data_IF_814325709082
#
_entry.id   IF_814325709082
#
_cell.length_a   1.000
_cell.length_b   1.000
_cell.length_c   1.000
_cell.angle_alpha   90.00
_cell.angle_beta   90.00
_cell.angle_gamma   90.00
#
_symmetry.space_group_name_H-M   'P 1'
#
loop_
_entity.id
_entity.type
_entity.pdbx_description
1 polymer ?
#
# COMPACT_ATOMS: atom_id res chain seq x y z
N UNK A 1 -4.44 8.70 -15.84
CA UNK A 1 -4.93 7.42 -16.47
C UNK A 1 -6.35 7.77 -17.43
N UNK A 2 -7.12 6.92 -18.25
CA UNK A 2 -7.93 7.17 -18.84
C UNK A 2 -9.46 6.82 -18.59
N UNK A 3 -10.16 7.28 -18.52
CA UNK A 3 -11.69 7.20 -17.73
C UNK A 3 -12.04 6.30 -18.93
N UNK A 4 -13.18 5.45 -18.48
CA UNK A 4 -13.89 4.43 -19.66
C UNK A 4 -14.56 5.30 -20.27
N UNK A 5 -14.87 6.20 -19.95
CA UNK A 5 -15.71 7.44 -21.08
C UNK A 5 -14.88 7.86 -22.17
N UNK A 6 -13.46 8.09 -21.87
CA UNK A 6 -12.41 8.28 -22.36
C UNK A 6 -12.00 7.45 -23.23
N UNK A 7 -12.27 5.95 -22.73
CA UNK A 7 -11.75 4.95 -23.77
C UNK A 7 -12.59 4.64 -25.01
N UNK A 8 -14.03 4.63 -24.31
CA UNK A 8 -14.89 4.41 -25.90
C UNK A 8 -15.16 5.39 -26.15
N UNK A 9 -15.24 6.86 -26.33
CA UNK A 9 -14.91 8.14 -27.28
C UNK A 9 -13.38 7.81 -28.18
N UNK A 10 -12.27 7.61 -26.97
CA UNK A 10 -10.86 7.36 -28.04
C UNK A 10 -11.15 6.17 -29.15
N UNK A 11 -11.78 5.06 -28.63
CA UNK A 11 -11.96 3.91 -29.22
C UNK A 11 -13.06 4.13 -31.10
N UNK A 12 -13.78 5.31 -30.50
CA UNK A 12 -14.84 5.61 -31.60
C UNK A 12 -14.11 6.25 -32.43
N UNK A 13 -13.08 7.77 -32.04
CA UNK A 13 -12.39 8.41 -32.74
C UNK A 13 -11.23 7.43 -33.86
N UNK A 14 -10.70 6.14 -32.81
CA UNK A 14 -9.84 5.65 -33.52
C UNK A 14 -10.40 4.73 -35.04
N UNK A 15 -11.13 4.59 -34.89
CA UNK A 15 -11.90 3.14 -35.53
C UNK A 15 -12.94 3.73 -36.54
N UNK A 16 -13.27 4.49 -36.55
CA UNK A 16 -14.25 5.62 -36.68
C UNK A 16 -16.06 4.53 -37.41
N UNK A 17 -16.12 4.05 -35.97
CA UNK A 17 -16.80 2.69 -35.96
C UNK A 17 -17.77 3.66 -34.71
N UNK A 18 -19.28 3.23 -35.19
CA UNK A 18 -20.28 3.54 -34.57
C UNK A 18 -20.57 2.72 -33.09
N UNK A 19 -21.40 3.34 -32.18
CA UNK A 19 -21.42 2.67 -31.01
C UNK A 19 -22.15 1.06 -30.96
N UNK A 20 -22.52 0.95 -32.18
CA UNK A 20 -23.49 -0.19 -32.98
C UNK A 20 -22.73 -1.08 -33.29
N UNK A 21 -21.92 -1.08 -34.29
CA UNK A 21 -20.67 -1.44 -34.54
C UNK A 21 -19.55 -2.22 -33.71
N UNK A 22 -19.17 -1.17 -32.41
CA UNK A 22 -18.51 -1.96 -31.78
C UNK A 22 -19.64 -2.89 -30.38
N UNK A 23 -20.56 -2.36 -30.58
CA UNK A 23 -21.68 -3.56 -29.43
C UNK A 23 -22.24 -4.98 -30.39
N UNK A 24 -22.09 -4.70 -31.47
CA UNK A 24 -21.96 -6.11 -32.56
C UNK A 24 -20.78 -7.07 -32.85
N UNK A 25 -19.45 -6.54 -32.21
CA UNK A 25 -18.34 -7.23 -32.22
C UNK A 25 -18.24 -7.84 -30.74
N UNK A 26 -18.98 -7.19 -29.55
CA UNK A 26 -18.90 -8.01 -28.71
C UNK A 26 -20.17 -9.16 -28.54
N UNK A 27 -21.25 -8.55 -29.19
CA UNK A 27 -22.34 -9.74 -29.69
C UNK A 27 -21.93 -11.42 -30.80
N UNK A 28 -20.94 -10.79 -31.25
CA UNK A 28 -20.33 -11.96 -32.15
C UNK A 28 -19.24 -12.66 -31.38
N UNK A 29 -19.17 -12.24 -30.57
CA UNK A 29 -18.38 -13.62 -29.34
C UNK A 29 -19.04 -14.15 -28.32
N UNK A 30 -20.84 -13.62 -28.72
CA UNK A 30 -22.05 -14.05 -27.55
C UNK A 30 -22.21 -13.84 -26.15
N UNK A 31 -21.39 -12.21 -26.36
CA UNK A 31 -21.36 -11.61 -24.73
C UNK A 31 -22.46 -10.30 -25.41
N UNK A 32 -23.59 -10.34 -24.21
CA UNK A 32 -24.65 -9.16 -24.32
C UNK A 32 -24.17 -8.28 -23.48
N UNK A 33 -23.52 -7.02 -24.44
CA UNK A 33 -23.42 -5.80 -25.00
C UNK A 33 -24.08 -4.75 -26.11
N UNK A 34 -25.30 -4.21 -25.31
CA UNK A 34 -25.61 -3.12 -26.22
C UNK A 34 -24.90 -1.70 -26.26
N UNK A 35 -25.74 -1.07 -27.49
CA UNK A 35 -25.49 0.42 -28.10
C UNK A 35 -25.64 1.18 -26.78
N UNK A 36 -26.54 1.47 -25.98
CA UNK A 36 -27.00 1.91 -25.45
C UNK A 36 -26.39 2.11 -24.21
N UNK A 37 -25.77 0.47 -23.80
CA UNK A 37 -24.95 0.62 -22.62
C UNK A 37 -23.48 1.83 -22.73
N UNK A 38 -23.04 1.13 -24.30
CA UNK A 38 -22.01 1.86 -24.55
C UNK A 38 -22.01 3.65 -25.20
N UNK A 39 -23.25 3.99 -25.12
CA UNK A 39 -23.69 5.08 -25.50
C UNK A 39 -23.58 6.13 -23.97
N UNK A 40 -24.41 5.39 -23.04
CA UNK A 40 -24.15 5.58 -21.82
C UNK A 40 -22.82 5.74 -20.97
N UNK A 41 -22.19 4.49 -21.19
CA UNK A 41 -20.77 5.01 -20.66
C UNK A 41 -19.95 5.97 -21.34
N UNK A 42 -20.13 6.34 -22.62
CA UNK A 42 -19.28 6.95 -23.39
C UNK A 42 -19.92 8.43 -22.69
N UNK A 43 -21.00 8.72 -22.50
CA UNK A 43 -21.58 10.26 -22.31
C UNK A 43 -22.00 10.99 -20.43
N UNK A 44 -22.14 9.42 -19.81
CA UNK A 44 -22.07 9.88 -18.24
C UNK A 44 -20.54 8.77 -17.45
N UNK A 45 -20.79 9.49 -16.45
CA UNK A 45 -20.20 8.59 -15.33
C UNK A 45 -20.56 7.42 -14.95
N UNK A 46 -20.09 6.13 -15.05
CA UNK A 46 -20.79 4.67 -14.36
C UNK A 46 -21.04 5.04 -12.91
N UNK A 47 -22.30 4.93 -12.85
CA UNK A 47 -22.34 4.58 -11.49
C UNK A 47 -21.94 3.49 -10.47
N UNK A 48 -21.89 2.92 -11.19
CA UNK A 48 -21.66 1.50 -10.05
C UNK A 48 -20.64 0.67 -11.08
N UNK A 49 -19.84 -0.32 -10.51
CA UNK A 49 -18.98 -1.60 -10.98
C UNK A 49 -19.82 -1.96 -11.76
N UNK A 50 -19.05 -2.55 -12.62
CA UNK A 50 -19.67 -3.59 -13.87
C UNK A 50 -20.48 -4.59 -12.78
N UNK A 51 -21.53 -5.13 -13.13
CA UNK A 51 -22.39 -6.37 -12.57
C UNK A 51 -21.87 -7.47 -12.64
N UNK A 52 -21.12 -7.84 -14.01
CA UNK A 52 -20.49 -9.05 -14.01
C UNK A 52 -19.24 -8.93 -15.10
N UNK A 53 -18.64 -9.64 -14.87
CA UNK A 53 -17.07 -10.28 -15.40
C UNK A 53 -17.57 -10.23 -17.28
N UNK A 54 -18.74 -11.03 -17.78
CA UNK A 54 -19.15 -10.78 -18.84
C UNK A 54 -19.35 -9.53 -19.40
N UNK A 55 -19.38 -8.54 -18.63
CA UNK A 55 -19.60 -7.09 -18.91
C UNK A 55 -18.04 -6.94 -19.20
N UNK A 56 -17.43 -7.00 -18.58
CA UNK A 56 -15.85 -6.60 -18.30
C UNK A 56 -15.28 -6.94 -19.81
N UNK A 57 -15.69 -8.54 -19.78
CA UNK A 57 -14.83 -8.91 -21.21
C UNK A 57 -15.73 -8.63 -22.28
N UNK A 58 -16.82 -8.44 -22.49
CA UNK A 58 -17.70 -7.74 -23.61
C UNK A 58 -17.33 -6.26 -24.33
N UNK A 59 -16.73 -5.54 -23.15
CA UNK A 59 -16.26 -4.28 -23.29
C UNK A 59 -14.88 -4.30 -23.50
N UNK A 60 -14.18 -5.11 -23.43
CA UNK A 60 -12.84 -5.65 -23.48
C UNK A 60 -12.91 -5.96 -25.04
N UNK A 61 -13.44 -6.99 -25.40
CA UNK A 61 -13.49 -6.76 -27.11
C UNK A 61 -14.13 -6.17 -27.83
N UNK A 62 -15.18 -5.26 -27.60
CA UNK A 62 -15.41 -4.20 -28.47
C UNK A 62 -14.71 -2.81 -28.26
N UNK A 63 -13.83 -2.76 -27.11
CA UNK A 63 -12.99 -1.79 -27.52
C UNK A 63 -11.57 -1.88 -27.96
N UNK A 64 -11.62 -2.85 -27.95
CA UNK A 64 -10.03 -3.94 -28.45
C UNK A 64 -9.07 -3.62 -27.29
N UNK A 65 -9.02 -3.62 -25.83
CA UNK A 65 -8.09 -3.19 -25.30
C UNK A 65 -7.97 -4.49 -24.08
N UNK A 66 -7.42 -4.75 -23.17
CA UNK A 66 -7.00 -5.47 -22.46
C UNK A 66 -8.32 -5.17 -21.17
N UNK A 67 -8.58 -6.80 -20.32
CA UNK A 67 -9.48 -6.17 -19.41
C UNK A 67 -9.46 -5.87 -18.29
N UNK A 68 -8.04 -6.47 -17.83
CA UNK A 68 -7.03 -5.19 -16.80
C UNK A 68 -7.39 -3.62 -16.96
N UNK A 69 -7.26 -3.11 -18.24
CA UNK A 69 -7.15 -1.50 -19.02
C UNK A 69 -8.89 -1.14 -18.19
N UNK A 70 -9.73 -2.41 -18.77
CA UNK A 70 -11.19 -1.62 -18.78
C UNK A 70 -11.56 -1.52 -17.41
N UNK A 71 -10.75 -2.29 -16.18
CA UNK A 71 -11.23 -2.67 -15.07
C UNK A 71 -10.98 -1.18 -14.13
N UNK A 72 -9.24 -0.61 -14.59
CA UNK A 72 -8.63 0.21 -14.59
C UNK A 72 -9.04 1.55 -14.63
N UNK A 73 -9.86 1.74 -15.52
CA UNK A 73 -10.31 2.91 -16.56
C UNK A 73 -11.95 2.74 -15.82
N UNK A 74 -12.32 1.77 -15.40
CA UNK A 74 -13.58 1.80 -14.11
C UNK A 74 -13.08 2.33 -12.87
N UNK A 75 -11.89 2.42 -12.56
CA UNK A 75 -11.44 2.63 -11.13
C UNK A 75 -11.06 4.34 -11.24
N UNK A 76 -10.62 4.58 -12.05
CA UNK A 76 -9.80 5.94 -12.18
C UNK A 76 -11.61 6.98 -12.94
N UNK A 77 -12.72 6.55 -13.58
CA UNK A 77 -13.58 7.12 -13.57
C UNK A 77 -14.28 6.91 -11.82
N UNK A 78 -14.01 6.05 -11.01
CA UNK A 78 -14.67 6.56 -9.68
C UNK A 78 -13.55 7.40 -9.52
N UNK A 79 -12.93 7.92 -9.68
CA UNK A 79 -11.81 9.01 -8.71
C UNK A 79 -10.59 8.15 -8.26
N UNK A 80 -10.56 6.76 -8.71
CA UNK A 80 -9.42 6.11 -7.62
C UNK A 80 -8.20 6.28 -8.28
N UNK A 81 -7.13 6.81 -7.67
CA UNK A 81 -5.76 6.68 -8.71
C UNK A 81 -5.21 6.42 -9.03
N UNK A 82 -5.47 5.27 -9.91
CA UNK A 82 -4.61 4.43 -10.54
C UNK A 82 -3.51 4.95 -11.67
N UNK A 83 -2.41 5.03 -10.56
CA UNK A 83 -0.84 5.25 -11.59
C UNK A 83 -0.71 3.63 -11.80
N UNK A 84 -0.72 3.65 -13.23
CA UNK A 84 0.04 2.59 -14.02
C UNK A 84 1.49 2.71 -14.38
N UNK A 85 1.64 3.96 -13.42
CA UNK A 85 3.80 4.47 -13.23
C UNK A 85 4.35 3.32 -12.19
N UNK A 86 4.71 2.48 -13.10
CA UNK A 86 5.97 1.87 -12.58
C UNK A 86 6.76 3.09 -11.72
N UNK A 87 7.45 2.93 -10.79
CA UNK A 87 8.29 4.38 -10.05
C UNK A 87 9.40 4.09 -11.17
N UNK A 88 10.19 5.37 -12.06
CA UNK A 88 11.50 5.30 -12.58
C UNK A 88 12.59 4.71 -11.54
N UNK A 89 12.36 4.40 -10.12
CA UNK A 89 13.34 3.52 -9.82
C UNK A 89 12.62 2.17 -9.96
N UNK A 90 11.48 1.63 -10.09
CA UNK A 90 10.85 0.69 -10.17
C UNK A 90 11.41 -0.17 -11.57
N UNK A 91 11.63 0.51 -12.48
CA UNK A 91 12.52 0.17 -13.31
C UNK A 91 14.14 0.14 -13.51
N UNK A 92 14.56 0.39 -12.41
CA UNK A 92 15.77 0.20 -12.67
C UNK A 92 16.58 -0.54 -11.43
N UNK A 93 15.13 -1.69 -10.73
CA UNK A 93 15.16 -2.21 -9.28
C UNK A 93 15.23 -3.62 -10.46
N UNK A 94 16.61 -4.60 -10.32
CA UNK A 94 16.84 -6.02 -11.00
C UNK A 94 15.34 -6.83 -10.75
N UNK A 95 14.82 -7.57 -11.43
CA UNK A 95 13.97 -8.42 -11.45
C UNK A 95 13.83 -9.15 -10.23
N UNK A 96 15.29 -9.67 -9.75
CA UNK A 96 15.39 -10.57 -8.61
C UNK A 96 15.27 -9.78 -7.27
N UNK A 97 15.27 -8.30 -7.53
CA UNK A 97 14.57 -8.07 -5.71
C UNK A 97 12.97 -8.47 -5.27
N UNK A 98 12.38 -9.05 -5.90
CA UNK A 98 11.24 -10.11 -5.41
C UNK A 98 11.93 -11.29 -4.79
N UNK A 99 13.10 -11.90 -5.25
CA UNK A 99 13.38 -12.94 -5.06
C UNK A 99 14.56 -13.17 -3.73
N UNK A 100 14.65 -12.06 -3.09
CA UNK A 100 15.62 -11.32 -2.00
C UNK A 100 14.90 -11.79 -1.03
N UNK A 101 15.85 -12.29 0.18
CA UNK A 101 15.10 -12.90 1.27
C UNK A 101 14.16 -11.57 1.94
N UNK A 102 12.82 -11.57 2.95
CA UNK A 102 12.57 -10.59 3.17
C UNK A 102 12.97 -9.24 4.26
N UNK A 103 13.64 -10.14 5.09
CA UNK A 103 14.18 -8.71 5.96
C UNK A 103 15.11 -8.25 4.66
N UNK A 104 16.16 -8.60 3.77
CA UNK A 104 16.93 -7.80 2.89
C UNK A 104 15.53 -6.74 2.03
N UNK A 105 14.87 -7.01 2.11
CA UNK A 105 14.02 -6.71 1.16
C UNK A 105 13.31 -4.99 1.85
N UNK A 106 13.32 -5.56 3.13
CA UNK A 106 12.80 -4.29 4.16
C UNK A 106 13.50 -3.35 4.51
N UNK A 107 14.84 -3.87 4.46
CA UNK A 107 16.05 -2.92 4.85
C UNK A 107 15.86 -2.36 3.73
N UNK A 108 15.93 -2.60 2.68
CA UNK A 108 15.71 -1.66 1.22
C UNK A 108 14.86 -0.90 1.22
N UNK A 109 13.67 -1.16 1.83
CA UNK A 109 12.19 -0.10 2.06
C UNK A 109 13.34 1.02 2.98
N UNK A 110 13.55 0.66 4.10
CA UNK A 110 13.87 1.31 5.28
C UNK A 110 15.05 2.57 4.57
N UNK A 111 15.94 2.15 3.73
CA UNK A 111 16.86 3.34 3.39
C UNK A 111 16.16 4.12 2.23
N UNK A 112 15.49 3.42 1.61
CA UNK A 112 14.48 4.21 0.25
C UNK A 112 14.16 5.44 1.56
N UNK A 113 13.01 4.81 2.52
CA UNK A 113 11.81 5.72 3.24
C UNK A 113 13.10 7.23 3.84
N UNK A 114 13.94 6.55 4.80
CA UNK A 114 15.17 7.52 5.04
C UNK A 114 15.53 8.53 3.95
N UNK A 115 15.81 8.09 3.15
CA UNK A 115 16.37 8.96 1.90
C UNK A 115 15.07 9.73 1.12
N UNK A 116 13.83 9.13 1.44
CA UNK A 116 12.91 10.37 0.95
C UNK A 116 12.57 11.51 1.90
N UNK A 117 12.26 10.92 2.93
CA UNK A 117 12.02 11.93 4.29
C UNK A 117 13.15 13.02 4.15
N UNK A 118 14.18 12.31 4.31
CA UNK A 118 15.29 13.82 4.17
C UNK A 118 15.25 14.64 3.24
N UNK A 119 14.84 14.33 2.22
CA UNK A 119 14.38 15.24 0.52
C UNK A 119 13.15 16.08 1.08
N UNK A 120 12.23 15.61 2.29
CA UNK A 120 10.87 16.53 1.96
C UNK A 120 11.72 18.09 2.87
N UNK A 121 12.68 17.37 4.13
CA UNK A 121 12.56 18.36 5.04
C UNK A 121 13.86 19.71 4.43
N UNK A 122 14.51 19.15 3.11
CA UNK A 122 15.61 20.17 2.79
C UNK A 122 14.48 21.32 1.83
N UNK A 123 13.29 21.39 1.61
CA UNK A 123 12.79 22.49 1.03
C UNK A 123 11.96 23.54 1.94
N UNK A 124 12.47 23.06 3.07
CA UNK A 124 11.65 24.13 3.83
C UNK A 124 12.80 24.99 4.72
N UNK A 125 14.27 24.84 5.08
CA UNK A 125 15.16 25.63 5.51
C UNK A 125 15.93 26.68 4.51
N UNK A 126 15.23 26.72 3.58
CA UNK A 126 15.77 28.22 2.72
C UNK A 126 15.93 29.27 2.93
N UNK A 127 14.42 29.38 4.00
CA UNK A 127 14.21 30.90 4.10
C UNK A 127 14.48 30.95 5.76
N UNK A 128 15.27 31.63 6.37
CA UNK A 128 15.16 32.59 7.06
C UNK A 128 16.96 33.29 7.75
N UNK A 129 17.73 34.04 7.23
CA UNK A 129 18.37 34.86 8.01
C UNK A 129 20.20 34.30 8.60
N UNK A 130 20.45 34.81 7.82
CA UNK A 130 21.98 35.33 8.23
C UNK A 130 21.66 36.13 10.17
N UNK A 131 22.56 35.37 10.61
CA UNK A 131 23.12 36.56 12.08
C UNK A 131 25.23 36.08 12.03
N UNK A 132 25.54 36.92 12.20
CA UNK A 132 27.25 37.56 12.51
C UNK A 132 27.78 36.33 13.44
N UNK A 133 29.15 36.24 12.96
CA UNK A 133 29.95 35.34 14.03
C UNK A 133 30.35 36.51 15.38
N UNK A 134 29.65 36.50 16.62
CA UNK A 134 30.04 37.36 17.64
C UNK A 134 31.62 36.74 18.37
N UNK A 135 32.66 37.18 18.00
CA UNK A 135 33.65 36.58 18.43
C UNK A 135 33.92 37.35 20.19
N UNK A 136 33.73 36.35 20.84
CA UNK A 136 34.51 35.95 22.42
C UNK A 136 35.71 34.96 22.78
N UNK A 137 36.76 35.40 23.74
CA UNK A 137 37.61 34.99 23.20
C UNK A 137 37.71 34.26 25.15
N UNK A 138 37.92 32.93 25.34
CA UNK A 138 38.84 33.03 26.34
C UNK A 138 38.67 31.54 27.10
N UNK A 139 39.26 31.01 27.08
CA UNK A 139 39.76 29.25 28.41
C UNK A 139 39.78 28.23 27.66
N UNK A 140 41.95 27.52 27.91
CA UNK A 140 42.21 26.40 28.04
C UNK A 140 41.72 25.51 27.48
N UNK A 141 43.06 25.62 26.57
CA UNK A 141 43.85 23.81 25.84
C UNK A 141 44.73 23.52 27.13
N UNK A 142 44.39 21.69 26.81
CA UNK A 142 44.18 20.61 26.33
C UNK A 142 44.14 19.35 27.48
N UNK A 143 43.81 18.53 26.89
CA UNK A 143 43.71 17.12 27.74
C UNK A 143 43.59 15.68 26.88
N UNK A 144 45.04 15.58 26.67
CA UNK A 144 45.23 14.42 25.37
C UNK A 144 44.62 12.99 25.26
N UNK A 145 44.80 12.53 24.34
CA UNK A 145 43.99 11.19 24.06
C UNK A 145 44.93 10.13 24.78
N UNK A 146 44.29 9.12 25.28
CA UNK A 146 45.11 7.95 25.60
C UNK A 146 44.90 6.67 25.15
N UNK A 147 45.23 5.14 24.68
CA UNK A 147 45.19 4.78 23.51
C UNK A 147 44.62 3.25 24.14
N UNK A 148 44.62 2.59 22.87
CA UNK A 148 44.44 1.01 22.43
C UNK A 148 45.14 0.24 23.43
N UNK A 149 43.79 -0.90 23.72
CA UNK A 149 44.22 -2.17 24.07
C UNK A 149 42.59 -3.07 23.91
N UNK A 150 42.86 -4.15 23.15
CA UNK A 150 42.48 -4.85 22.82
C UNK A 150 42.49 -6.07 22.50
N UNK A 151 42.26 -7.37 21.90
CA UNK A 151 41.94 -8.29 20.99
C UNK A 151 41.51 -9.41 22.28
N UNK A 152 40.47 -9.65 21.94
CA UNK A 152 40.06 -10.84 22.75
C UNK A 152 39.08 -11.57 21.93
N UNK A 153 39.35 -11.99 21.30
CA UNK A 153 38.90 -13.91 21.07
C UNK A 153 37.55 -14.88 21.32
N UNK A 154 36.42 -14.97 21.04
CA UNK A 154 35.43 -15.81 20.88
C UNK A 154 35.18 -16.78 22.26
N UNK A 155 34.00 -17.22 22.04
CA UNK A 155 33.98 -18.24 22.50
C UNK A 155 32.59 -18.82 21.46
N UNK A 156 32.89 -20.08 21.13
CA UNK A 156 31.49 -20.61 20.59
C UNK A 156 30.58 -21.34 21.81
N UNK A 157 29.70 -21.49 21.39
CA UNK A 157 28.98 -21.80 22.22
C UNK A 157 27.63 -22.88 21.01
N UNK A 158 27.84 -24.01 21.37
CA UNK A 158 27.03 -25.10 21.66
C UNK A 158 25.29 -24.89 20.52
N UNK A 159 25.40 -25.39 19.96
CA UNK A 159 23.89 -26.51 19.56
C UNK A 159 23.94 -26.76 20.70
N UNK A 160 22.31 -25.97 21.37
CA UNK A 160 21.42 -26.52 21.56
C UNK A 160 19.84 -26.13 20.54
N UNK A 161 19.60 -27.10 19.57
CA UNK A 161 18.44 -26.81 19.29
C UNK A 161 17.29 -27.32 20.31
N UNK A 162 16.31 -26.50 20.55
CA UNK A 162 14.82 -26.79 21.10
C UNK A 162 14.36 -27.84 20.52
N UNK A 163 13.69 -28.71 21.43
CA UNK A 163 12.71 -29.93 20.97
C UNK A 163 12.11 -29.55 20.19
N UNK A 164 11.91 -29.99 18.77
CA UNK A 164 10.81 -29.93 17.84
C UNK A 164 9.47 -30.38 18.75
N UNK A 165 8.32 -29.43 18.86
CA UNK A 165 7.17 -29.88 19.51
C UNK A 165 6.44 -30.74 18.42
N UNK A 166 6.02 -31.68 18.96
CA UNK A 166 5.40 -32.59 18.50
C UNK A 166 3.87 -32.15 17.85
N UNK A 167 3.27 -32.01 16.67
CA UNK A 167 2.44 -31.22 16.09
C UNK A 167 0.98 -31.67 16.60
N UNK A 168 0.91 -32.41 17.70
CA UNK A 168 -0.13 -33.03 18.49
C UNK A 168 0.00 -32.26 19.68
N UNK A 169 0.30 -31.22 19.94
CA UNK A 169 0.70 -30.87 21.86
C UNK A 169 -0.37 -29.27 21.75
N UNK A 170 -0.25 -28.94 20.73
CA UNK A 170 -0.70 -27.15 20.79
C UNK A 170 -2.39 -27.30 21.19
N UNK A 171 -3.30 -28.19 21.43
CA UNK A 171 -4.46 -28.47 22.07
C UNK A 171 -4.66 -27.86 23.58
N UNK A 172 -3.71 -28.31 24.87
CA UNK A 172 -3.53 -28.22 25.64
C UNK A 172 -2.53 -26.38 26.58
N UNK A 173 -2.12 -25.87 25.56
CA UNK A 173 -1.28 -24.84 26.44
C UNK A 173 -2.25 -23.63 26.91
N UNK A 174 -3.20 -23.95 28.16
CA UNK A 174 -3.86 -23.10 28.53
C UNK A 174 -2.55 -22.26 29.54
N UNK A 175 -1.26 -21.04 29.01
CA UNK A 175 -0.17 -20.02 29.64
C UNK A 175 -1.25 -18.82 29.26
N UNK A 176 -1.06 -17.84 30.36
CA UNK A 176 -1.70 -16.83 30.26
C UNK A 176 -1.05 -16.24 29.60
N UNK A 177 -1.92 -15.77 28.64
CA UNK A 177 -1.00 -14.32 27.89
C UNK A 177 -1.59 -13.41 28.17
N UNK A 178 -0.78 -12.23 28.05
CA UNK A 178 -1.17 -10.88 28.26
C UNK A 178 -2.49 -10.45 27.68
N UNK A 179 -2.48 -10.65 26.73
CA UNK A 179 -3.77 -10.09 26.19
C UNK A 179 -5.50 -10.93 26.60
N UNK A 180 -5.25 -12.01 26.81
CA UNK A 180 -6.84 -12.46 28.22
C UNK A 180 -6.49 -11.89 29.29
N UNK A 181 -5.19 -11.27 30.17
CA UNK A 181 -5.26 -10.51 31.07
C UNK A 181 -6.09 -8.99 31.05
N UNK A 182 -5.48 -8.58 29.74
CA UNK A 182 -6.18 -7.57 29.64
C UNK A 182 -7.82 -7.49 29.16
N UNK A 183 -7.90 -8.41 28.64
CA UNK A 183 -9.83 -8.16 28.44
C UNK A 183 -10.26 -8.93 29.74
N UNK A 184 -9.89 -9.64 30.19
CA UNK A 184 -10.47 -9.80 32.05
C UNK A 184 -10.93 -8.60 32.61
N UNK A 185 -9.60 -7.75 32.32
CA UNK A 185 -9.59 -6.63 33.39
C UNK A 185 -10.78 -5.16 32.40
N UNK A 186 -10.72 -5.38 31.70
CA UNK A 186 -11.58 -4.62 30.80
C UNK A 186 -13.20 -4.98 30.93
N UNK A 187 -13.44 -6.53 31.55
CA UNK A 187 -14.53 -6.88 31.57
C UNK A 187 -15.46 -6.54 32.80
N UNK A 188 -14.44 -6.83 33.73
CA UNK A 188 -14.13 -6.14 35.02
C UNK A 188 -14.63 -4.94 35.28
N UNK A 189 -14.19 -4.37 34.85
CA UNK A 189 -14.52 -2.33 34.69
C UNK A 189 -15.84 -1.77 34.13
N UNK A 190 -16.25 -2.87 33.31
CA UNK A 190 -17.16 -2.97 32.59
C UNK A 190 -18.80 -3.01 33.41
N UNK A 191 -18.62 -4.06 34.37
CA UNK A 191 -19.23 -4.75 34.84
C UNK A 191 -19.21 -3.71 36.45
N UNK A 192 -18.56 -3.29 37.10
CA UNK A 192 -18.24 -2.10 38.08
C UNK A 192 -19.18 -1.16 37.39
N UNK A 193 -19.03 -0.50 36.40
CA UNK A 193 -19.80 0.33 35.90
C UNK A 193 -21.19 0.32 35.95
N UNK A 194 -21.84 -0.53 35.95
CA UNK A 194 -23.03 -0.63 35.72
C UNK A 194 -23.90 -0.91 37.36
N UNK A 195 -22.94 -0.89 38.49
CA UNK A 195 -24.04 -0.85 39.33
C UNK A 195 -24.29 0.35 40.10
N UNK A 196 -24.14 1.35 39.76
CA UNK A 196 -24.30 2.50 40.32
C UNK A 196 -25.56 4.02 39.64
N UNK A 197 -25.96 2.87 38.85
CA UNK A 197 -27.41 3.82 37.94
C UNK A 197 -28.15 3.47 38.69
N UNK A 198 -28.80 3.90 39.87
CA UNK A 198 -29.60 4.39 40.63
C UNK A 198 -30.89 5.45 39.72
N UNK A 199 -31.85 4.52 39.02
CA UNK A 199 -32.70 5.24 38.06
C UNK A 199 -33.63 6.13 39.03
N UNK A 200 -33.84 7.01 39.07
CA UNK A 200 -35.01 7.81 39.44
C UNK A 200 -35.97 8.41 38.56
N UNK A 201 -36.82 7.42 38.48
CA UNK A 201 -38.17 7.68 37.36
C UNK A 201 -38.78 9.21 37.76
N UNK A 202 -38.98 10.36 37.19
CA UNK A 202 -39.52 11.39 37.61
C UNK A 202 -41.20 11.09 36.34
#
# INVERSE_FOLDING_TARGET
>A
MQTISELVKAQKAASDLSYEALAQRAQGAGLGLTKQQLSDLANNRPKGWPKSADMVKALSVALDVPERTVVLAYAASFGIDVRETRSPFEVRLPATVSTLDPMMQDAILHVIRAATEGASAHEHDAEDHEQEPRAEAGGAQPTQPSPMTRAGESPAAEDTAPPVPDEYALAAYDAPSEGRAMRSAQDQEAEASQDGGEWDPA
#
